data_IF_159816136232
#
_entry.id   IF_159816136232
#
_cell.length_a   1.000
_cell.length_b   1.000
_cell.length_c   1.000
_cell.angle_alpha   90.00
_cell.angle_beta   90.00
_cell.angle_gamma   90.00
#
_symmetry.space_group_name_H-M   'P 1'
#
loop_
_entity.id
_entity.type
_entity.pdbx_description
1 polymer ?
#
# COMPACT_ATOMS: atom_id res chain seq x y z
N UNK A 1 -0.58 -23.18 25.36
CA UNK A 1 -0.03 -22.33 24.00
C UNK A 1 -0.45 -21.44 23.57
N UNK A 2 0.34 -20.23 23.41
CA UNK A 2 -0.81 -18.98 22.98
C UNK A 2 -1.33 -19.16 21.76
N UNK A 3 -2.27 -18.72 21.45
CA UNK A 3 -2.71 -18.74 20.02
C UNK A 3 -2.42 -18.25 19.45
N UNK A 4 -0.91 -18.27 18.51
CA UNK A 4 0.04 -17.08 17.71
C UNK A 4 -0.24 -17.29 16.34
N UNK A 5 -1.91 -16.53 16.07
CA UNK A 5 -1.88 -15.76 14.65
C UNK A 5 -4.10 -15.94 15.06
N UNK A 6 -4.30 -14.77 13.65
CA UNK A 6 -3.85 -13.55 13.26
C UNK A 6 -5.04 -12.29 13.03
N UNK A 7 -4.19 -11.62 12.74
CA UNK A 7 -5.28 -10.22 12.30
C UNK A 7 -6.48 -9.92 10.97
N UNK A 8 -7.22 -8.75 11.11
CA UNK A 8 -8.11 -9.13 10.66
C UNK A 8 -7.61 -7.78 9.05
N UNK A 9 -7.39 -8.80 7.72
CA UNK A 9 -6.93 -8.47 6.65
C UNK A 9 -8.00 -7.74 6.26
N UNK A 10 -8.15 -6.55 5.20
CA UNK A 10 -9.52 -6.09 4.86
C UNK A 10 -9.57 -7.46 3.80
N UNK A 11 -9.22 -8.34 3.07
CA UNK A 11 -9.57 -8.83 1.84
C UNK A 11 -9.48 -10.10 2.01
N UNK A 12 -8.07 -11.10 3.49
CA UNK A 12 -8.31 -11.98 4.06
C UNK A 12 -8.99 -12.39 5.05
N UNK A 13 -8.80 -13.81 5.87
CA UNK A 13 -9.73 -14.02 7.24
C UNK A 13 -8.77 -15.09 7.25
N UNK A 14 -8.52 -15.64 8.66
CA UNK A 14 -8.25 -16.82 9.18
C UNK A 14 -8.77 -17.89 8.32
N UNK A 15 -8.14 -18.84 7.96
CA UNK A 15 -8.66 -20.22 7.60
C UNK A 15 -7.46 -21.14 7.84
N UNK A 16 -8.50 -22.41 8.50
CA UNK A 16 -7.79 -23.48 8.23
C UNK A 16 -7.94 -24.62 7.17
N UNK A 17 -6.92 -25.15 6.47
CA UNK A 17 -6.21 -25.52 5.54
C UNK A 17 -5.29 -27.06 6.17
N UNK A 18 -6.19 -28.10 6.35
CA UNK A 18 -6.19 -29.04 6.97
C UNK A 18 -5.65 -29.05 8.86
N UNK A 19 -4.24 -29.47 9.31
CA UNK A 19 -3.86 -28.74 9.92
C UNK A 19 -3.18 -27.29 10.68
N UNK A 20 -3.13 -26.62 8.76
CA UNK A 20 -2.03 -25.53 9.37
C UNK A 20 -3.34 -24.43 9.10
N UNK A 21 -2.83 -23.48 9.28
CA UNK A 21 -3.63 -22.16 9.24
C UNK A 21 -2.85 -21.21 8.32
N UNK A 22 -4.05 -20.82 7.36
CA UNK A 22 -3.73 -20.06 6.06
C UNK A 22 -4.65 -18.73 6.16
N UNK A 23 -4.08 -17.82 5.31
CA UNK A 23 -4.94 -16.32 4.74
C UNK A 23 -5.98 -16.97 3.66
N UNK A 24 -7.33 -17.05 4.25
CA UNK A 24 -7.92 -17.04 3.27
C UNK A 24 -8.86 -15.82 2.59
N UNK A 25 -8.41 -16.12 1.43
CA UNK A 25 -9.69 -14.23 0.50
C UNK A 25 -11.13 -14.09 1.32
N UNK A 26 -11.86 -13.02 1.67
CA UNK A 26 -13.20 -13.28 1.62
C UNK A 26 -13.28 -13.49 0.59
N UNK A 27 -14.73 -13.99 0.47
CA UNK A 27 -15.98 -13.42 -0.54
C UNK A 27 -16.05 -11.95 -0.68
N UNK A 28 -16.42 -11.80 -2.07
CA UNK A 28 -16.36 -10.47 -2.71
C UNK A 28 -17.38 -9.69 -1.68
N UNK A 29 -18.13 -10.36 -1.63
CA UNK A 29 -19.55 -9.99 -1.41
C UNK A 29 -19.50 -9.40 0.08
N UNK A 30 -18.33 -10.62 1.31
CA UNK A 30 -18.61 -10.11 2.45
C UNK A 30 -16.82 -8.79 2.46
N UNK A 31 -16.59 -9.02 1.54
CA UNK A 31 -15.80 -7.64 1.70
C UNK A 31 -16.15 -6.12 1.11
N UNK A 32 -17.19 -6.06 0.30
CA UNK A 32 -18.32 -5.21 0.09
C UNK A 32 -19.09 -4.73 1.22
N UNK A 33 -19.68 -5.80 2.05
CA UNK A 33 -20.47 -5.42 3.39
C UNK A 33 -19.80 -4.66 4.37
N UNK A 34 -18.55 -5.04 4.38
CA UNK A 34 -17.94 -4.35 5.36
C UNK A 34 -17.42 -2.97 5.05
N UNK A 35 -17.35 -2.69 4.00
CA UNK A 35 -16.73 -1.65 3.21
C UNK A 35 -18.00 -0.50 2.65
N UNK A 36 -19.07 -0.98 2.15
CA UNK A 36 -20.62 -0.50 2.56
C UNK A 36 -20.73 0.85 3.19
N UNK A 37 -20.55 2.02 2.29
CA UNK A 37 -21.05 3.37 2.43
C UNK A 37 -21.99 3.38 1.13
N UNK A 38 -23.23 3.77 1.61
CA UNK A 38 -24.33 3.47 0.57
C UNK A 38 -23.96 5.47 0.01
N UNK A 39 -24.27 5.13 -1.40
CA UNK A 39 -23.67 6.48 -2.10
C UNK A 39 -22.48 6.54 -1.83
N UNK A 40 -21.37 5.96 -1.58
CA UNK A 40 -19.93 6.14 -2.02
C UNK A 40 -19.22 5.40 -3.27
N UNK A 41 -19.24 5.78 -4.55
CA UNK A 41 -18.38 4.80 -5.30
C UNK A 41 -17.02 4.37 -5.09
N UNK A 42 -16.56 5.57 -4.86
CA UNK A 42 -14.82 5.31 -4.29
C UNK A 42 -14.97 4.47 -3.11
N UNK A 43 -15.84 3.51 -2.53
CA UNK A 43 -15.43 2.70 -1.40
C UNK A 43 -15.82 1.42 -2.23
N UNK A 44 -16.50 1.33 -3.89
CA UNK A 44 -16.63 -0.17 -4.41
C UNK A 44 -14.80 -0.75 -4.67
N UNK A 45 -14.97 -1.72 -4.48
CA UNK A 45 -13.74 -2.48 -4.77
C UNK A 45 -13.74 -3.51 -5.43
N UNK A 46 -15.55 -3.71 -6.15
CA UNK A 46 -15.84 -5.29 -6.80
C UNK A 46 -14.91 -5.74 -7.93
N UNK A 47 -14.27 -4.78 -8.57
CA UNK A 47 -13.29 -4.56 -9.90
C UNK A 47 -11.69 -4.50 -9.30
N UNK A 48 -11.50 -4.79 -7.84
CA UNK A 48 -9.76 -5.01 -7.38
C UNK A 48 -9.83 -6.05 -7.40
N UNK A 49 -8.84 -6.81 -8.08
CA UNK A 49 -7.99 -8.14 -7.48
C UNK A 49 -7.04 -7.98 -6.62
N UNK A 50 -7.48 -8.85 -5.33
CA UNK A 50 -6.73 -8.54 -4.21
C UNK A 50 -5.19 -9.53 -4.28
N UNK A 51 -4.28 -8.84 -4.40
CA UNK A 51 -2.80 -9.39 -3.88
C UNK A 51 -2.59 -10.54 -2.74
N UNK A 52 -1.57 -11.42 -3.39
CA UNK A 52 -1.38 -12.52 -1.95
C UNK A 52 -0.62 -11.35 -0.98
N UNK A 53 -0.20 -11.47 0.33
CA UNK A 53 0.43 -11.27 1.13
C UNK A 53 0.76 -12.23 2.22
N UNK A 54 2.19 -11.84 2.31
CA UNK A 54 3.33 -12.57 3.25
C UNK A 54 3.47 -12.44 4.72
N UNK A 55 3.31 -13.32 5.34
CA UNK A 55 2.99 -12.84 7.38
C UNK A 55 4.18 -13.74 7.83
N UNK A 56 5.08 -13.30 8.15
CA UNK A 56 6.27 -13.76 9.34
C UNK A 56 5.48 -14.13 10.33
N UNK A 57 6.25 -14.92 11.25
CA UNK A 57 6.32 -15.44 12.50
C UNK A 57 7.24 -15.64 13.19
N UNK A 58 7.48 -14.94 14.94
CA UNK A 58 8.31 -14.54 15.59
C UNK A 58 9.98 -14.31 14.52
N UNK A 59 9.78 -13.73 14.23
CA UNK A 59 11.02 -14.04 13.07
C UNK A 59 11.88 -12.13 13.72
N UNK A 60 13.00 -12.04 13.81
CA UNK A 60 13.74 -11.23 14.09
C UNK A 60 14.74 -10.42 13.32
N UNK A 61 14.80 -9.29 13.07
CA UNK A 61 16.00 -8.73 12.42
C UNK A 61 15.68 -8.30 11.08
N UNK A 62 14.61 -8.59 10.74
CA UNK A 62 13.74 -7.68 9.30
C UNK A 62 14.03 -6.14 9.19
N UNK A 63 14.62 -5.75 8.43
CA UNK A 63 14.42 -4.27 8.43
C UNK A 63 12.52 -3.88 8.34
N UNK A 64 12.04 -2.51 8.29
CA UNK A 64 11.16 -2.61 8.23
C UNK A 64 9.84 -3.27 8.33
N UNK A 65 10.03 -3.64 9.53
CA UNK A 65 9.13 -4.90 9.61
C UNK A 65 8.05 -4.37 10.62
N UNK A 66 6.68 -4.75 10.44
CA UNK A 66 5.70 -4.42 11.57
C UNK A 66 4.53 -5.52 12.12
N UNK A 67 5.17 -5.39 13.44
CA UNK A 67 4.13 -6.26 14.44
C UNK A 67 2.09 -6.44 14.30
N UNK A 68 1.71 -7.31 14.10
CA UNK A 68 0.12 -7.53 14.06
C UNK A 68 -0.10 -8.67 15.00
N UNK A 69 -0.80 -8.24 15.61
CA UNK A 69 -1.88 -8.91 16.34
C UNK A 69 -3.00 -9.79 15.84
N UNK A 70 -4.21 -10.77 16.54
CA UNK A 70 -5.33 -10.60 16.34
C UNK A 70 -6.50 -9.04 16.78
N UNK A 71 -5.91 -8.46 16.70
CA UNK A 71 -6.71 -7.03 17.05
C UNK A 71 -5.97 -6.07 16.22
N UNK A 72 -5.35 -6.12 15.06
CA UNK A 72 -4.69 -5.58 14.17
C UNK A 72 -5.29 -5.27 13.10
N UNK A 73 -6.11 -4.02 12.08
CA UNK A 73 -6.75 -4.24 10.84
C UNK A 73 -5.44 -3.74 9.79
N UNK A 74 -5.44 -4.56 8.90
CA UNK A 74 -4.61 -4.59 7.57
C UNK A 74 -5.49 -4.09 6.35
N UNK A 75 -5.26 -3.13 5.88
CA UNK A 75 -5.76 -2.69 4.95
C UNK A 75 -4.93 -3.27 3.67
N UNK A 76 -4.95 -3.85 2.77
CA UNK A 76 -4.53 -4.29 1.40
C UNK A 76 -4.83 -3.78 0.08
N UNK A 77 -4.01 -2.97 -0.40
CA UNK A 77 -4.30 -2.28 -1.74
C UNK A 77 -4.10 -3.33 -2.87
N UNK A 78 -5.47 -3.49 -3.62
CA UNK A 78 -5.29 -4.33 -5.08
C UNK A 78 -5.00 -3.39 -5.92
N UNK A 79 -4.89 -4.57 -6.82
CA UNK A 79 -5.11 -3.73 -8.24
C UNK A 79 -5.77 -3.87 -9.40
N UNK A 80 -6.05 -3.14 -10.43
CA UNK A 80 -6.65 -3.85 -11.86
C UNK A 80 -6.38 -4.02 -12.82
N UNK A 81 -6.46 -5.10 -13.76
CA UNK A 81 -5.61 -5.46 -14.92
C UNK A 81 -6.73 -5.31 -16.00
N UNK A 82 -7.94 -4.55 -15.92
CA UNK A 82 -8.80 -4.78 -17.02
C UNK A 82 -9.59 -3.68 -17.46
N UNK A 83 -9.70 -2.49 -16.28
CA UNK A 83 -10.13 -1.42 -16.25
C UNK A 83 -9.27 -0.15 -16.58
N UNK A 84 -9.51 0.96 -17.23
CA UNK A 84 -8.60 2.10 -17.08
C UNK A 84 -8.99 2.94 -15.72
N UNK A 85 -7.71 3.43 -15.79
CA UNK A 85 -7.72 4.42 -14.98
C UNK A 85 -8.16 5.31 -15.02
N UNK A 86 -9.31 5.75 -14.55
CA UNK A 86 -9.87 7.56 -14.49
C UNK A 86 -10.22 8.13 -12.96
N UNK A 87 -10.85 9.19 -13.41
CA UNK A 87 -11.18 9.74 -12.49
C UNK A 87 -12.52 9.17 -11.15
N UNK A 88 -12.87 7.87 -11.84
CA UNK A 88 -14.09 7.14 -11.45
C UNK A 88 -13.25 6.01 -10.81
N UNK A 89 -12.06 5.42 -11.45
CA UNK A 89 -11.16 4.18 -11.07
C UNK A 89 -10.59 4.11 -10.32
N UNK A 90 -9.17 5.24 -10.15
CA UNK A 90 -8.25 5.64 -9.30
C UNK A 90 -8.49 4.91 -8.41
N UNK A 91 -9.57 4.63 -7.48
CA UNK A 91 -9.47 4.12 -6.32
C UNK A 91 -9.40 2.54 -6.38
N UNK A 92 -9.71 1.68 -7.09
CA UNK A 92 -8.98 0.48 -7.69
C UNK A 92 -7.66 0.04 -7.45
N UNK A 93 -6.61 0.79 -7.52
CA UNK A 93 -5.41 0.78 -7.67
C UNK A 93 -4.94 1.17 -6.21
N UNK A 94 -5.37 1.81 -5.05
CA UNK A 94 -5.01 2.07 -3.87
C UNK A 94 -5.79 1.74 -3.04
N UNK A 95 -4.86 2.07 -1.78
CA UNK A 95 -5.35 2.06 -0.33
C UNK A 95 -5.33 3.19 0.63
N UNK A 96 -5.85 3.27 1.63
CA UNK A 96 -5.10 4.61 2.42
C UNK A 96 -6.25 4.29 3.89
N UNK A 97 -5.08 5.14 4.46
CA UNK A 97 -5.90 5.33 5.75
C UNK A 97 -5.49 6.60 6.50
N UNK A 98 -6.13 7.22 7.57
CA UNK A 98 -5.60 8.21 8.59
C UNK A 98 -5.84 7.60 10.11
N UNK A 99 -6.18 6.59 10.46
CA UNK A 99 -6.01 5.52 11.54
C UNK A 99 -4.44 5.61 11.47
N UNK A 100 -4.30 5.65 13.32
CA UNK A 100 -3.25 4.71 13.88
C UNK A 100 -3.38 3.68 13.76
N UNK A 101 -1.80 2.55 13.86
CA UNK A 101 -1.80 1.07 14.25
C UNK A 101 -2.68 0.62 13.24
N UNK A 102 -3.13 1.00 11.72
CA UNK A 102 -3.61 0.35 10.47
C UNK A 102 -2.52 0.72 9.43
N UNK A 103 -2.10 -0.41 9.34
CA UNK A 103 -1.29 -0.62 8.23
C UNK A 103 -1.91 -0.82 6.94
N UNK A 104 -1.13 -0.47 6.46
CA UNK A 104 -1.51 -0.44 4.55
C UNK A 104 -1.02 -0.81 4.17
N UNK A 105 -0.94 -1.57 2.90
CA UNK A 105 0.20 -2.66 2.14
C UNK A 105 -0.22 -3.16 0.82
N UNK A 106 0.29 -3.29 -0.14
CA UNK A 106 0.67 -4.20 -1.53
C UNK A 106 1.77 -5.70 -0.91
N UNK A 107 1.08 -6.42 -1.82
CA UNK A 107 2.09 -7.60 -2.02
C UNK A 107 1.67 -7.88 -3.44
N UNK A 108 2.60 -9.26 -3.85
CA UNK A 108 2.59 -10.06 -4.61
C UNK A 108 3.28 -9.11 -5.79
N UNK A 109 4.14 -7.88 -5.71
CA UNK A 109 4.36 -6.90 -6.73
C UNK A 109 5.60 -7.45 -7.16
N UNK A 110 4.90 -8.48 -8.13
CA UNK A 110 6.35 -8.85 -9.04
C UNK A 110 6.53 -8.06 -9.95
N UNK A 111 6.09 -8.09 -11.19
CA UNK A 111 6.43 -7.14 -12.82
C UNK A 111 5.82 -5.60 -12.16
N UNK A 112 4.53 -5.39 -11.22
CA UNK A 112 3.92 -4.69 -10.61
C UNK A 112 5.14 -3.53 -10.00
N UNK A 113 4.33 -2.47 -10.04
CA UNK A 113 5.42 -1.24 -9.44
C UNK A 113 4.11 -0.76 -7.71
N UNK A 114 4.66 -0.89 -6.56
CA UNK A 114 4.40 -0.39 -5.12
C UNK A 114 4.88 1.05 -5.00
N UNK A 115 3.68 2.06 -4.96
CA UNK A 115 4.35 2.73 -4.02
C UNK A 115 3.58 3.36 -3.03
N UNK A 116 4.36 3.63 -1.65
CA UNK A 116 4.01 3.54 -0.79
C UNK A 116 4.10 5.09 -0.13
N UNK A 117 3.14 5.89 -0.34
CA UNK A 117 3.35 7.58 0.64
C UNK A 117 2.87 7.43 2.11
N UNK A 118 3.82 8.37 2.81
CA UNK A 118 3.53 8.42 4.05
C UNK A 118 3.94 9.91 4.62
N UNK A 119 2.97 10.89 4.92
CA UNK A 119 2.73 11.83 5.15
C UNK A 119 2.31 12.57 6.61
N UNK A 120 3.10 13.06 7.20
CA UNK A 120 3.07 13.68 8.70
C UNK A 120 2.58 14.68 8.85
N UNK A 121 1.60 15.48 10.23
CA UNK A 121 1.71 16.32 10.23
C UNK A 121 2.73 16.71 11.06
N UNK A 122 3.35 17.96 10.98
CA UNK A 122 4.56 18.63 12.01
C UNK A 122 3.87 20.05 12.61
N UNK A 123 4.02 20.40 14.32
CA UNK A 123 4.05 21.71 14.42
C UNK A 123 4.78 22.27 13.86
N UNK A 124 4.64 23.72 13.40
CA UNK A 124 5.50 25.10 12.40
C UNK A 124 6.44 25.35 13.59
N UNK A 125 6.34 25.72 14.69
CA UNK A 125 6.88 26.26 15.66
C UNK A 125 8.28 25.26 16.48
N UNK A 126 7.45 23.57 16.69
CA UNK A 126 8.30 22.79 17.73
C UNK A 126 8.71 21.58 16.70
N UNK A 127 8.33 21.12 15.45
CA UNK A 127 8.88 20.03 14.81
C UNK A 127 7.91 18.87 15.01
N UNK A 128 7.04 18.79 15.86
CA UNK A 128 6.86 18.08 17.11
C UNK A 128 5.18 17.35 15.66
N UNK A 129 5.36 15.71 15.65
CA UNK A 129 4.14 15.28 15.07
C UNK A 129 2.88 15.26 15.84
N UNK A 130 2.07 15.43 15.24
CA UNK A 130 0.40 15.93 15.10
C UNK A 130 -0.65 15.16 14.73
N UNK A 131 -1.68 14.94 15.13
CA UNK A 131 -2.71 14.59 14.66
C UNK A 131 -3.08 14.87 13.20
N UNK A 132 -3.20 13.93 12.06
CA UNK A 132 -3.35 13.98 10.93
C UNK A 132 -2.99 13.45 9.68
N UNK A 133 -1.93 12.75 10.10
CA UNK A 133 -0.99 11.97 8.85
C UNK A 133 -1.73 11.17 8.18
N UNK A 134 -1.51 10.73 7.15
CA UNK A 134 -2.00 9.91 6.11
C UNK A 134 -1.00 8.90 5.35
N UNK A 135 -1.87 8.11 5.00
CA UNK A 135 -0.41 6.81 4.42
C UNK A 135 -1.43 6.44 3.97
N UNK A 136 -0.72 6.20 2.59
CA UNK A 136 -1.66 5.38 1.11
C UNK A 136 -1.05 4.45 0.10
N UNK A 137 -0.82 3.31 -0.07
CA UNK A 137 -0.02 2.98 -1.24
C UNK A 137 -0.69 2.74 -2.10
N UNK A 138 -0.08 2.77 -3.04
CA UNK A 138 -0.51 2.44 -4.53
C UNK A 138 0.25 1.05 -4.93
N UNK A 139 -0.75 0.12 -5.79
CA UNK A 139 -0.35 -0.80 -6.45
C UNK A 139 -0.60 -1.00 -8.37
N UNK A 140 0.54 -0.88 -8.63
CA UNK A 140 0.19 -0.35 -10.16
C UNK A 140 0.85 -1.45 -10.62
N UNK A 141 -0.21 -1.64 -11.83
CA UNK A 141 0.64 -2.32 -13.60
C UNK A 141 1.36 -1.74 -14.04
N UNK A 142 2.51 -2.10 -15.24
CA UNK A 142 3.39 -1.68 -16.07
C UNK A 142 2.86 -0.49 -16.76
N UNK A 143 3.16 0.52 -16.65
CA UNK A 143 2.75 1.51 -17.96
C UNK A 143 2.66 0.61 -19.15
N UNK A 144 3.10 -0.19 -19.68
CA UNK A 144 3.59 -0.82 -21.15
C UNK A 144 2.04 -1.16 -21.60
N UNK A 145 0.88 -1.72 -20.00
CA UNK A 145 -0.44 -2.01 -20.84
C UNK A 145 -0.79 -0.41 -20.75
N UNK A 146 -0.88 0.08 -22.33
CA UNK A 146 -1.31 1.68 -22.68
C UNK A 146 -2.95 1.62 -22.17
N UNK A 147 -3.27 0.52 -22.70
CA UNK A 147 -4.74 0.27 -22.42
C UNK A 147 -5.44 0.70 -21.38
N UNK A 148 -4.71 0.76 -19.90
CA UNK A 148 -4.90 0.72 -18.72
C UNK A 148 -4.74 2.42 -18.47
N UNK A 149 -4.16 3.54 -19.40
CA UNK A 149 -4.39 4.75 -19.54
C UNK A 149 -2.99 5.58 -18.04
N UNK A 150 -1.85 5.09 -18.18
CA UNK A 150 -0.50 5.08 -17.53
C UNK A 150 -0.65 6.35 -17.21
N UNK A 151 -1.29 7.40 -17.91
CA UNK A 151 -0.77 9.22 -17.56
C UNK A 151 -2.26 9.42 -16.89
N UNK A 152 -3.54 8.90 -16.76
CA UNK A 152 -4.06 9.07 -15.89
C UNK A 152 -3.85 8.53 -14.05
N UNK A 153 -3.09 7.21 -14.46
CA UNK A 153 -2.21 6.46 -13.57
C UNK A 153 -1.64 7.35 -12.75
N UNK A 154 -0.63 7.98 -13.45
CA UNK A 154 0.51 9.20 -12.83
C UNK A 154 0.02 10.20 -12.31
N UNK A 155 -1.61 11.11 -13.17
CA UNK A 155 -1.89 11.99 -13.16
C UNK A 155 -2.79 11.63 -11.16
N UNK A 156 -2.95 10.34 -11.13
CA UNK A 156 -4.01 10.10 -9.73
C UNK A 156 -2.66 10.34 -8.47
N UNK A 157 -1.57 9.53 -8.94
CA UNK A 157 -0.47 9.76 -7.81
C UNK A 157 -0.63 11.35 -8.21
N UNK A 158 0.15 12.17 -8.66
CA UNK A 158 0.20 13.15 -8.43
C UNK A 158 -0.29 14.23 -7.95
N UNK A 159 -1.94 14.28 -8.02
CA UNK A 159 -3.17 14.96 -7.23
C UNK A 159 -2.92 14.23 -5.93
N UNK A 160 -3.15 13.01 -5.67
CA UNK A 160 -3.05 12.97 -4.29
C UNK A 160 -2.04 13.25 -3.64
N UNK A 161 -0.65 13.69 -4.20
CA UNK A 161 0.64 14.41 -3.55
C UNK A 161 0.52 15.54 -3.45
N UNK A 162 0.19 16.37 -4.24
CA UNK A 162 -0.35 17.35 -4.20
C UNK A 162 -1.50 18.15 -3.29
N UNK A 163 -2.66 17.44 -3.85
CA UNK A 163 -3.94 17.71 -2.24
C UNK A 163 -2.78 17.38 -0.73
N UNK A 164 -1.97 16.35 -0.47
CA UNK A 164 -1.65 16.23 0.66
C UNK A 164 -0.77 17.28 1.37
N UNK A 165 0.32 17.58 0.01
CA UNK A 165 0.92 19.34 0.85
C UNK A 165 0.12 20.00 0.57
N UNK A 166 -0.86 20.52 -0.02
CA UNK A 166 -1.66 21.32 0.42
C UNK A 166 -2.67 21.33 1.41
N UNK A 167 -2.79 21.16 1.93
CA UNK A 167 -2.75 20.46 3.57
C UNK A 167 -1.81 20.40 4.31
N UNK A 168 -0.83 21.33 4.44
CA UNK A 168 0.63 20.95 5.12
C UNK A 168 0.86 19.72 5.77
N UNK A 169 1.06 18.60 4.93
CA UNK A 169 1.81 17.65 5.37
C UNK A 169 2.97 17.14 4.98
N UNK A 170 3.98 16.91 5.42
CA UNK A 170 5.24 16.83 5.05
C UNK A 170 5.59 15.08 5.05
N UNK A 171 5.67 14.99 3.70
CA UNK A 171 5.79 13.71 2.99
C UNK A 171 6.69 12.52 2.24
N UNK A 172 7.20 11.83 2.45
CA UNK A 172 8.31 10.36 2.03
C UNK A 172 7.14 9.19 1.17
N UNK A 173 8.13 9.18 0.21
CA UNK A 173 7.75 7.81 -0.47
C UNK A 173 8.73 6.46 -0.78
N UNK A 174 8.46 5.75 -0.53
CA UNK A 174 9.21 4.31 -0.93
C UNK A 174 8.30 3.64 -1.97
N UNK A 175 9.36 2.98 -2.89
CA UNK A 175 9.04 2.32 -3.97
C UNK A 175 9.34 0.66 -3.84
N UNK A 176 8.77 -0.45 -4.29
CA UNK A 176 9.14 -1.31 -4.46
C UNK A 176 8.65 -2.59 -5.40
N UNK A 177 9.10 -3.28 -6.00
CA UNK A 177 8.59 -4.47 -7.34
C UNK A 177 9.27 -3.95 -8.51
N UNK A 178 8.54 -4.75 -9.40
CA UNK A 178 9.25 -4.49 -10.57
C UNK A 178 9.84 -5.89 -11.24
N UNK A 179 10.39 -6.09 -12.33
CA UNK A 179 11.75 -6.75 -12.43
C UNK A 179 12.36 -6.29 -13.17
N UNK A 180 13.63 -7.49 -12.45
CA UNK A 180 14.63 -6.46 -12.23
C UNK A 180 15.13 -6.55 -14.00
N UNK A 181 14.63 -7.32 -15.07
CA UNK A 181 15.46 -7.51 -16.30
C UNK A 181 13.87 -7.34 -17.47
N UNK A 182 14.49 -6.33 -18.39
CA UNK A 182 13.39 -5.63 -19.67
C UNK A 182 12.88 -4.56 -19.09
N UNK A 183 12.94 -3.75 -20.14
CA UNK A 183 11.53 -2.22 -19.86
C UNK A 183 10.01 -2.47 -19.19
N UNK A 184 9.67 -3.34 -19.21
CA UNK A 184 8.64 -3.93 -19.03
C UNK A 184 8.00 -3.04 -17.29
N UNK A 185 9.11 -3.21 -16.52
CA UNK A 185 9.13 -2.40 -15.06
C UNK A 185 9.73 -0.89 -14.92
N UNK A 186 10.36 -0.99 -15.49
CA UNK A 186 11.75 0.05 -15.71
C UNK A 186 11.13 1.48 -16.13
N UNK A 187 10.04 1.57 -17.24
CA UNK A 187 9.40 2.82 -17.41
C UNK A 187 8.83 3.47 -16.67
N UNK A 188 7.54 2.64 -15.61
CA UNK A 188 7.01 2.48 -15.10
C UNK A 188 7.76 3.39 -13.66
N UNK A 189 8.55 2.24 -13.39
CA UNK A 189 9.62 3.04 -12.08
C UNK A 189 10.38 4.56 -12.47
N UNK A 190 10.78 4.57 -13.69
CA UNK A 190 11.21 5.99 -14.37
C UNK A 190 10.31 6.87 -14.09
N UNK A 191 9.48 6.77 -14.92
CA UNK A 191 8.33 7.54 -14.54
C UNK A 191 7.59 8.07 -13.32
N UNK A 192 7.67 7.32 -12.34
CA UNK A 192 7.16 7.71 -10.79
C UNK A 192 8.34 8.11 -9.82
N UNK A 193 9.36 8.01 -9.98
CA UNK A 193 10.65 8.80 -9.99
C UNK A 193 10.97 10.16 -10.18
N UNK A 194 10.58 10.40 -12.20
CA UNK A 194 10.53 11.61 -12.40
C UNK A 194 9.42 12.73 -11.75
N UNK A 195 7.92 11.89 -11.54
CA UNK A 195 7.46 12.66 -10.85
C UNK A 195 7.65 13.04 -8.92
N UNK A 196 8.13 12.11 -8.37
CA UNK A 196 8.59 12.37 -7.22
C UNK A 196 9.44 13.48 -7.19
N UNK A 197 10.19 13.55 -8.05
CA UNK A 197 11.80 14.68 -8.29
C UNK A 197 11.05 15.72 -8.44
N UNK A 198 9.63 15.83 -9.84
CA UNK A 198 9.38 17.41 -9.85
C UNK A 198 8.44 17.76 -8.67
N UNK A 199 7.45 16.73 -8.15
CA UNK A 199 6.75 17.52 -6.91
C UNK A 199 7.65 17.32 -5.87
N UNK A 200 8.99 17.62 -5.82
CA UNK A 200 10.00 17.63 -4.44
C UNK A 200 9.61 16.78 -3.35
N UNK A 201 9.13 15.63 -3.30
CA UNK A 201 8.87 14.54 -2.62
C UNK A 201 10.56 14.07 -2.26
N UNK A 202 10.74 13.12 -1.17
CA UNK A 202 11.90 12.78 -0.61
C UNK A 202 11.11 10.87 -0.87
N UNK A 203 12.86 10.59 -1.40
CA UNK A 203 12.02 8.77 -2.09
C UNK A 203 13.18 8.47 -0.84
N UNK A 204 12.51 7.99 0.47
CA UNK A 204 13.38 7.59 1.47
C UNK A 204 13.56 6.06 1.38
N UNK A 205 13.27 5.41 0.34
CA UNK A 205 14.02 4.28 -0.70
C UNK A 205 13.56 3.63 -1.83
N UNK A 206 13.96 3.23 -2.84
CA UNK A 206 13.63 2.71 -4.50
C UNK A 206 14.33 1.30 -4.64
N UNK A 207 13.47 0.43 -4.00
CA UNK A 207 13.99 -1.12 -4.38
C UNK A 207 13.02 -1.50 -5.56
N UNK A 208 12.92 -0.62 -6.68
CA UNK A 208 12.36 -1.07 -7.67
C UNK A 208 13.67 -1.31 -9.05
N UNK A 209 12.96 -2.31 -9.65
CA UNK A 209 13.71 -3.23 -11.06
C UNK A 209 14.95 -3.98 -10.29
N UNK A 210 16.10 -3.27 -10.97
CA UNK A 210 17.25 -3.65 -10.77
C UNK A 210 18.06 -3.36 -9.58
N UNK A 211 17.66 -2.93 -8.76
CA UNK A 211 17.15 -1.72 -7.04
C UNK A 211 16.88 -3.35 -6.26
N UNK A 212 16.05 -4.04 -7.06
CA UNK A 212 15.12 -4.95 -6.17
C UNK A 212 16.15 -5.97 -5.53
N UNK A 213 16.30 -6.07 -4.04
CA UNK A 213 17.00 -6.97 -3.75
C UNK A 213 16.00 -8.70 -2.92
N UNK A 214 14.90 -8.15 -2.80
CA UNK A 214 13.76 -9.39 -2.24
C UNK A 214 12.81 -9.53 -2.78
N UNK A 215 11.85 -10.44 -2.77
CA UNK A 215 10.57 -10.35 -2.93
C UNK A 215 9.45 -10.59 -1.85
N UNK A 216 9.42 -8.98 -1.05
CA UNK A 216 8.59 -8.60 0.10
C UNK A 216 7.59 -7.77 -0.56
N UNK A 217 6.93 -7.83 0.47
CA UNK A 217 5.72 -6.49 0.41
C UNK A 217 5.88 -4.91 0.12
N UNK A 218 5.26 -4.07 -0.12
CA UNK A 218 5.65 -2.90 0.76
C UNK A 218 4.13 -2.25 1.08
N UNK A 219 4.33 -1.63 2.18
CA UNK A 219 3.23 -0.66 2.76
C UNK A 219 4.05 0.77 3.79
N UNK A 220 2.91 1.34 4.22
CA UNK A 220 3.23 2.29 5.18
C UNK A 220 2.33 2.15 6.67
N UNK A 221 2.69 2.70 7.71
CA UNK A 221 1.33 2.73 8.91
C UNK A 221 1.45 3.78 9.50
N UNK A 222 0.20 4.40 10.03
CA UNK A 222 1.14 5.76 11.35
C UNK A 222 1.06 4.93 12.69
N UNK A 223 1.79 4.80 13.42
CA UNK A 223 2.06 5.01 14.76
C UNK A 223 1.57 5.67 15.81
N UNK A 224 1.65 5.42 17.05
CA UNK A 224 0.51 6.00 18.06
C UNK A 224 0.76 7.11 18.39
N UNK A 225 1.75 7.71 17.79
CA UNK A 225 2.82 8.80 18.06
C UNK A 225 2.54 9.98 17.15
N UNK A 226 1.55 9.38 15.70
CA UNK A 226 1.43 10.16 14.50
C UNK A 226 2.57 10.16 13.88
N UNK A 227 3.89 9.15 14.41
CA UNK A 227 4.52 9.24 12.82
C UNK A 227 4.42 8.06 12.17
N UNK A 228 5.02 8.25 11.07
CA UNK A 228 4.95 7.06 9.67
C UNK A 228 5.59 5.87 9.56
N UNK A 229 5.67 5.01 9.30
CA UNK A 229 6.82 3.76 9.11
C UNK A 229 6.44 3.04 7.84
N UNK A 230 7.54 3.29 6.91
CA UNK A 230 7.38 2.50 6.01
C UNK A 230 7.43 0.50 6.06
N UNK A 231 6.78 0.04 5.15
CA UNK A 231 6.83 -1.66 5.98
C UNK A 231 7.02 -2.30 4.72
N UNK A 232 7.99 -3.81 5.11
CA UNK A 232 8.22 -4.65 4.02
C UNK A 232 7.65 -5.75 4.59
N UNK A 233 7.74 -6.22 6.40
CA UNK A 233 7.78 -7.36 6.90
C UNK A 233 6.21 -7.22 7.72
N UNK A 234 5.24 -7.98 7.38
CA UNK A 234 4.58 -8.35 8.24
C UNK A 234 4.82 -9.08 9.68
N UNK A 235 5.17 -8.57 10.78
CA UNK A 235 5.49 -10.25 11.70
C UNK A 235 4.26 -10.08 12.54
N UNK A 236 3.63 -11.93 12.61
CA UNK A 236 2.65 -11.66 13.81
C UNK A 236 3.06 -11.60 14.99
N UNK A 237 2.83 -11.36 16.32
CA UNK A 237 3.43 -11.60 17.39
C UNK A 237 1.96 -12.00 18.74
#
# INVERSE_FOLDING_TARGET
>A
EVDERPATFSHFQLALCGEEYTLARVSLADYQAKRRHFGNPIKDRSQSAPPWVQVYHSETGLDYSFQIDRTTTVKVAGFNYSVPNDKGTRHLYSAGTSQVNMPVIAGDITACIAVACAAEKLDAGTGERMPGAKVRVFHLLPFQRQELVPEEVLASVRDYVRDTKGKGLTMRVAMHGGNSEGDFSVSTADALKKLFIDEGIPLEFDETCANRTSETLLGAVILADNSTHFIKHLVAV
#
